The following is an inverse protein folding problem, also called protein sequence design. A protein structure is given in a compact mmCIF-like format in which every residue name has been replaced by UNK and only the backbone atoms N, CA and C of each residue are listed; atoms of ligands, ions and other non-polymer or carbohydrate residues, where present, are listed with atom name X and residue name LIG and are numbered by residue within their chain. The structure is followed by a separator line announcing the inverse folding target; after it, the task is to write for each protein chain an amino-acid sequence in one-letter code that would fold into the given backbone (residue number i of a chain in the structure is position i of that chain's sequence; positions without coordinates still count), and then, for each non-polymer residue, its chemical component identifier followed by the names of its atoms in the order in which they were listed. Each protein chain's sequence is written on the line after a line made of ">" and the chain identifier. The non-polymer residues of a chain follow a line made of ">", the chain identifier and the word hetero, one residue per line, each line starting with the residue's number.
data_IF_443836561747
#
_entry.id   IF_443836561747
#
_cell.length_a   1.000
_cell.length_b   1.000
_cell.length_c   1.000
_cell.angle_alpha   90.00
_cell.angle_beta   90.00
_cell.angle_gamma   90.00
#
_symmetry.space_group_name_H-M   'P 1'
#
loop_
_entity.id
_entity.type
_entity.pdbx_description
1 polymer ?
#
# COMPACT_ATOMS: atom_id res chain seq x y z
N UNK A 1 -27.68 4.40 33.34
CA UNK A 1 -27.36 5.99 32.74
C UNK A 1 -25.84 6.45 33.70
N UNK A 2 -24.98 5.91 33.32
CA UNK A 2 -23.72 5.83 34.44
C UNK A 2 -22.35 5.76 33.34
N UNK A 3 -22.85 5.16 32.30
CA UNK A 3 -21.43 4.44 30.94
C UNK A 3 -21.28 6.35 29.81
N UNK A 4 -22.40 7.12 29.57
CA UNK A 4 -22.19 8.25 28.71
C UNK A 4 -21.42 9.16 29.43
N UNK A 5 -20.79 9.27 29.98
CA UNK A 5 -20.08 10.56 30.74
C UNK A 5 -18.39 10.20 30.65
N UNK A 6 -18.06 8.95 29.71
CA UNK A 6 -16.74 9.02 29.88
C UNK A 6 -16.21 9.31 28.67
N UNK A 7 -16.72 9.34 27.07
CA UNK A 7 -16.62 9.48 25.96
C UNK A 7 -16.27 10.93 25.77
N UNK A 8 -17.01 11.70 26.29
CA UNK A 8 -16.36 13.19 25.82
C UNK A 8 -15.67 13.88 26.16
N UNK A 9 -15.02 13.01 27.55
CA UNK A 9 -13.40 13.53 28.08
C UNK A 9 -12.50 12.98 26.87
N UNK A 10 -12.63 11.93 26.34
CA UNK A 10 -11.58 11.08 25.59
C UNK A 10 -11.22 11.85 24.54
N UNK A 11 -11.77 12.44 23.88
CA UNK A 11 -12.22 14.06 22.87
C UNK A 11 -11.35 14.92 22.87
N UNK A 12 -11.23 15.45 24.33
CA UNK A 12 -10.93 16.60 24.60
C UNK A 12 -9.13 16.97 24.84
N UNK A 13 -8.96 15.92 24.97
CA UNK A 13 -7.49 15.38 25.09
C UNK A 13 -6.02 15.16 24.30
N UNK A 14 -7.01 15.10 23.01
CA UNK A 14 -6.30 14.73 21.45
C UNK A 14 -5.65 15.98 20.94
N UNK A 15 -6.18 17.56 21.40
CA UNK A 15 -5.71 18.44 21.04
C UNK A 15 -4.32 19.21 21.44
N UNK A 16 -3.79 18.67 22.46
CA UNK A 16 -3.19 19.35 23.08
C UNK A 16 -1.35 19.23 22.41
N UNK A 17 -1.54 18.13 21.67
CA UNK A 17 -0.22 17.68 21.12
C UNK A 17 0.95 18.86 21.07
N UNK A 18 2.29 19.21 21.15
CA UNK A 18 3.23 20.16 21.02
C UNK A 18 3.18 20.37 19.30
N UNK A 19 2.76 21.45 18.72
CA UNK A 19 2.94 21.34 17.01
C UNK A 19 3.79 22.09 17.16
N UNK A 20 5.27 21.14 17.03
CA UNK A 20 6.45 22.13 16.35
C UNK A 20 6.39 22.57 15.35
N UNK A 21 7.19 23.89 15.43
CA UNK A 21 6.52 24.70 14.31
C UNK A 21 7.62 23.72 12.81
N UNK A 22 6.92 24.26 12.27
CA UNK A 22 6.86 23.70 10.81
C UNK A 22 7.69 24.84 9.66
N UNK A 23 8.94 23.93 9.36
CA UNK A 23 9.84 24.79 8.57
C UNK A 23 8.91 25.06 7.04
N UNK A 24 9.36 26.28 6.62
CA UNK A 24 8.70 26.65 4.92
C UNK A 24 9.47 25.79 3.92
N UNK A 25 9.22 25.30 3.13
CA UNK A 25 9.58 24.64 1.59
C UNK A 25 10.32 25.73 1.44
N UNK A 26 11.81 24.92 0.56
CA UNK A 26 12.71 25.64 0.18
C UNK A 26 12.49 25.16 -1.32
N UNK A 27 12.48 25.57 -2.09
CA UNK A 27 12.03 25.14 -3.57
C UNK A 27 13.06 24.85 -4.05
N UNK A 28 14.39 24.53 -4.14
CA UNK A 28 15.73 24.32 -4.36
C UNK A 28 15.81 23.13 -3.99
N UNK A 29 14.77 22.11 -2.97
CA UNK A 29 15.01 21.09 -2.26
C UNK A 29 14.19 20.10 -2.45
N UNK A 30 14.25 18.84 -2.73
CA UNK A 30 13.47 17.78 -3.68
C UNK A 30 12.52 17.38 -1.95
N UNK A 31 11.27 17.46 -2.56
CA UNK A 31 10.37 16.95 -1.35
C UNK A 31 9.95 15.67 -1.08
N UNK A 32 10.55 15.21 -0.04
CA UNK A 32 10.05 13.84 0.52
C UNK A 32 8.36 13.71 0.74
N UNK A 33 7.62 12.62 0.10
CA UNK A 33 6.41 12.30 0.50
C UNK A 33 6.23 10.94 1.36
N UNK A 34 5.60 11.64 2.36
CA UNK A 34 5.03 10.06 3.53
C UNK A 34 4.05 10.13 3.89
N UNK A 35 3.29 8.89 3.33
CA UNK A 35 1.90 8.41 3.10
C UNK A 35 1.76 7.78 4.18
N UNK A 36 0.87 7.81 5.53
CA UNK A 36 0.44 7.21 6.44
C UNK A 36 -0.93 7.00 6.46
N UNK A 37 -1.43 6.14 7.14
CA UNK A 37 -2.77 5.55 7.05
C UNK A 37 -4.05 6.91 7.23
N UNK A 38 -3.55 8.35 8.01
CA UNK A 38 -4.85 8.74 7.52
C UNK A 38 -4.01 10.46 8.06
N UNK A 39 -2.66 10.53 7.20
CA UNK A 39 -2.13 11.68 7.14
C UNK A 39 -1.09 11.44 5.92
N UNK A 40 -0.81 12.68 5.61
CA UNK A 40 0.26 13.04 4.48
C UNK A 40 1.06 13.96 4.74
N UNK A 41 2.48 13.53 4.87
CA UNK A 41 3.48 14.64 6.01
C UNK A 41 4.30 14.90 4.47
N UNK A 42 4.75 15.97 4.38
CA UNK A 42 5.64 16.97 3.15
C UNK A 42 6.80 16.97 4.02
N UNK A 43 7.94 16.53 3.80
CA UNK A 43 9.78 16.48 4.18
C UNK A 43 10.68 17.30 3.61
N UNK A 44 11.61 17.52 3.79
CA UNK A 44 13.08 17.73 3.70
C UNK A 44 13.87 17.57 4.46
N UNK A 45 14.75 16.71 3.99
CA UNK A 45 16.14 16.27 4.98
C UNK A 45 15.26 15.39 6.40
N UNK A 46 14.03 15.01 6.37
CA UNK A 46 13.46 14.44 7.61
C UNK A 46 12.86 15.41 8.09
N UNK A 47 12.77 16.64 7.81
CA UNK A 47 11.90 17.64 8.65
C UNK A 47 10.75 18.30 8.04
N UNK A 48 9.41 18.44 8.89
CA UNK A 48 8.27 18.61 8.54
C UNK A 48 8.18 20.03 7.80
N UNK A 49 7.63 20.06 6.67
CA UNK A 49 7.41 21.16 5.99
C UNK A 49 6.05 21.64 5.50
N UNK A 50 5.82 23.16 5.58
CA UNK A 50 4.78 23.64 5.28
C UNK A 50 4.38 24.45 4.02
N UNK A 51 3.31 24.80 3.33
CA UNK A 51 3.28 25.45 2.17
C UNK A 51 3.65 24.86 1.44
N UNK A 52 3.45 23.67 1.16
CA UNK A 52 4.09 22.95 -0.27
C UNK A 52 2.59 22.53 -1.24
N UNK A 53 1.50 23.27 -1.16
CA UNK A 53 0.67 23.01 -1.81
C UNK A 53 0.57 24.50 -2.59
N UNK A 54 0.54 25.53 -1.54
CA UNK A 54 0.69 26.82 -2.13
C UNK A 54 1.57 27.19 -3.12
N UNK A 55 2.93 26.53 -3.24
CA UNK A 55 3.68 26.40 -4.08
C UNK A 55 4.11 25.95 -5.23
N UNK A 56 3.47 24.36 -4.74
CA UNK A 56 3.52 23.30 -6.14
C UNK A 56 2.25 24.31 -7.16
N UNK A 57 1.29 25.22 -6.44
CA UNK A 57 0.31 25.71 -7.42
C UNK A 57 1.07 26.59 -8.20
N UNK A 58 1.85 26.84 -7.96
CA UNK A 58 2.76 28.33 -8.80
C UNK A 58 3.64 27.63 -9.68
N UNK A 59 3.79 26.49 -9.83
CA UNK A 59 4.67 25.46 -10.83
C UNK A 59 4.16 25.23 -11.90
N UNK A 60 4.36 25.83 -13.41
CA UNK A 60 3.61 25.18 -14.13
C UNK A 60 3.19 23.71 -14.34
N UNK A 61 4.30 22.71 -14.33
CA UNK A 61 4.22 21.27 -14.51
C UNK A 61 3.48 20.70 -13.13
N UNK A 62 3.76 21.16 -12.01
CA UNK A 62 2.89 20.81 -10.99
C UNK A 62 1.41 21.05 -10.60
N UNK A 63 1.03 22.59 -11.02
CA UNK A 63 -0.32 23.51 -11.37
C UNK A 63 -1.76 22.64 -11.49
N UNK A 64 -1.22 22.03 -12.29
CA UNK A 64 -2.95 21.09 -12.70
C UNK A 64 -3.21 19.75 -12.17
N UNK A 65 -2.11 19.03 -11.15
CA UNK A 65 -1.99 18.61 -10.53
C UNK A 65 -2.70 18.48 -9.08
N UNK A 66 -1.98 19.52 -8.68
CA UNK A 66 -2.56 20.43 -7.43
C UNK A 66 -3.93 20.68 -7.35
N UNK A 67 -4.26 21.64 -8.53
CA UNK A 67 -5.62 21.78 -8.83
C UNK A 67 -6.74 20.83 -8.56
N UNK A 68 -6.06 19.45 -9.39
CA UNK A 68 -6.89 18.10 -9.62
C UNK A 68 -7.10 17.80 -8.41
N UNK A 69 -6.06 18.01 -7.30
CA UNK A 69 -5.84 17.58 -5.77
C UNK A 69 -6.91 18.26 -5.17
N UNK A 70 -7.25 19.37 -5.61
CA UNK A 70 -8.00 20.33 -4.66
C UNK A 70 -9.64 20.44 -4.99
N UNK A 71 -9.76 19.98 -6.15
CA UNK A 71 -11.36 20.13 -6.76
C UNK A 71 -11.71 18.56 -5.79
N UNK A 72 -10.78 17.61 -6.16
CA UNK A 72 -11.11 15.95 -5.37
C UNK A 72 -11.10 16.45 -3.54
N UNK A 73 -10.42 17.14 -3.44
CA UNK A 73 -11.14 17.42 -1.79
C UNK A 73 -12.22 17.86 -1.64
N UNK A 74 -12.48 19.19 -2.36
CA UNK A 74 -13.46 19.58 -2.56
C UNK A 74 -14.60 18.99 -2.50
N UNK A 75 -14.69 18.17 -3.15
CA UNK A 75 -15.68 17.42 -3.74
C UNK A 75 -16.33 16.33 -2.68
N UNK A 76 -15.16 15.66 -2.08
CA UNK A 76 -14.77 14.51 -1.18
C UNK A 76 -15.46 15.17 0.24
N UNK A 77 -15.15 16.89 0.43
CA UNK A 77 -15.48 17.58 2.27
C UNK A 77 -16.65 17.73 1.62
N UNK A 78 -17.41 18.16 1.05
CA UNK A 78 -18.66 18.27 0.18
C UNK A 78 -19.54 17.27 0.63
N UNK A 79 -19.28 15.88 0.25
CA UNK A 79 -19.72 14.84 0.10
C UNK A 79 -19.62 14.25 1.85
N UNK A 80 -18.70 13.94 2.27
CA UNK A 80 -18.77 14.58 3.90
C UNK A 80 -19.38 14.90 4.59
N UNK A 81 -19.87 16.32 4.33
CA UNK A 81 -20.47 17.37 5.13
C UNK A 81 -21.93 16.94 4.84
N UNK A 82 -22.44 16.57 3.46
CA UNK A 82 -23.97 16.13 3.27
C UNK A 82 -23.80 14.78 3.99
N UNK A 83 -22.99 13.67 3.73
CA UNK A 83 -23.18 12.07 4.21
C UNK A 83 -23.33 12.19 5.82
N UNK A 84 -22.66 13.12 6.74
CA UNK A 84 -22.64 13.32 7.80
C UNK A 84 -23.67 14.20 8.50
N UNK A 85 -24.55 14.83 8.07
CA UNK A 85 -25.71 15.48 7.88
C UNK A 85 -27.09 14.33 7.70
N UNK A 86 -26.71 13.44 7.04
CA UNK A 86 -27.35 11.91 6.85
C UNK A 86 -27.69 11.21 7.42
N UNK A 87 -26.54 11.12 8.54
CA UNK A 87 -25.83 10.47 9.37
C UNK A 87 -27.13 10.57 10.35
N UNK A 88 -26.32 11.83 10.77
CA UNK A 88 -26.40 12.25 11.94
C UNK A 88 -28.10 13.22 12.48
N UNK A 89 -28.74 13.64 11.30
CA UNK A 89 -30.08 13.31 11.71
C UNK A 89 -30.89 12.37 12.41
N UNK A 90 -30.68 11.32 11.67
CA UNK A 90 -31.79 10.29 12.35
C UNK A 90 -31.17 9.64 13.82
N UNK A 91 -30.04 9.89 13.71
CA UNK A 91 -28.74 9.55 15.29
C UNK A 91 -29.72 10.56 16.04
N UNK A 92 -29.76 12.00 15.93
CA UNK A 92 -30.24 12.48 16.56
C UNK A 92 -31.79 12.34 17.16
N UNK A 93 -32.56 12.00 16.34
CA UNK A 93 -33.80 11.62 16.19
C UNK A 93 -34.03 10.43 17.75
N UNK A 94 -33.23 9.61 17.25
CA UNK A 94 -32.99 8.59 18.03
C UNK A 94 -32.69 8.96 19.70
N UNK A 95 -31.88 9.75 19.66
CA UNK A 95 -31.32 10.26 21.02
C UNK A 95 -32.61 11.35 21.59
N UNK A 96 -33.29 11.61 20.95
CA UNK A 96 -34.40 13.07 21.32
C UNK A 96 -35.41 11.81 21.68
N UNK A 97 -35.66 10.18 21.49
CA UNK A 97 -36.72 9.42 21.59
C UNK A 97 -38.02 9.72 20.84
N UNK A 98 -37.30 10.29 19.29
CA UNK A 98 -38.75 9.55 18.21
C UNK A 98 -38.81 8.56 18.35
N UNK A 99 -40.02 7.88 17.74
CA UNK A 99 -40.37 6.93 17.47
C UNK A 99 -39.60 6.11 16.76
N UNK A 100 -39.35 7.20 15.16
CA UNK A 100 -39.81 6.50 13.99
C UNK A 100 -38.54 7.53 13.18
N UNK A 101 -37.15 7.34 13.37
CA UNK A 101 -36.09 8.18 12.77
C UNK A 101 -35.76 7.49 11.56
N UNK A 102 -35.52 8.26 10.52
CA UNK A 102 -35.36 8.16 9.39
C UNK A 102 -33.59 7.21 8.89
N UNK A 103 -34.03 6.05 9.63
CA UNK A 103 -32.62 5.62 9.03
C UNK A 103 -32.81 5.05 7.86
N UNK A 104 -33.30 5.29 7.16
CA UNK A 104 -32.82 5.07 5.29
C UNK A 104 -31.83 6.33 5.17
N UNK A 105 -32.42 7.63 5.58
CA UNK A 105 -31.15 8.47 5.79
C UNK A 105 -29.55 8.52 6.03
N UNK A 106 -29.60 7.91 6.74
CA UNK A 106 -28.11 7.38 7.55
C UNK A 106 -27.92 6.22 6.58
N UNK A 107 -28.23 5.40 5.71
CA UNK A 107 -28.09 4.51 5.23
C UNK A 107 -27.23 5.20 3.81
N UNK A 108 -28.30 6.11 3.30
CA UNK A 108 -27.58 7.17 1.96
C UNK A 108 -26.68 8.04 2.56
N UNK A 109 -26.32 8.81 3.43
CA UNK A 109 -25.00 9.12 4.10
C UNK A 109 -23.80 8.05 4.26
N UNK A 110 -24.06 7.12 4.68
CA UNK A 110 -23.02 6.08 4.61
C UNK A 110 -22.40 5.11 3.57
N UNK A 111 -23.78 5.31 2.10
CA UNK A 111 -23.14 5.25 0.82
C UNK A 111 -22.28 6.90 1.02
N UNK A 112 -22.82 7.77 0.98
CA UNK A 112 -21.78 8.85 0.82
C UNK A 112 -20.36 8.98 0.84
N UNK A 113 -20.19 8.29 2.41
CA UNK A 113 -18.83 8.70 3.27
C UNK A 113 -18.06 7.34 2.23
N UNK A 114 -19.03 6.21 1.98
CA UNK A 114 -17.75 4.97 0.94
C UNK A 114 -17.27 5.90 0.13
N UNK A 115 -18.33 6.41 -0.81
CA UNK A 115 -17.44 7.33 -2.15
C UNK A 115 -16.51 7.96 -1.94
N UNK A 116 -15.84 8.92 -0.67
CA UNK A 116 -15.39 9.59 -0.29
C UNK A 116 -14.15 8.93 -0.20
N UNK A 117 -13.90 8.00 0.06
CA UNK A 117 -12.61 7.03 0.51
C UNK A 117 -11.80 7.08 -1.44
N UNK A 118 -12.45 6.50 -2.26
CA UNK A 118 -11.28 6.88 -3.27
C UNK A 118 -11.10 8.09 -4.21
N UNK A 119 -12.04 9.20 -3.79
CA UNK A 119 -11.56 10.46 -4.39
C UNK A 119 -10.64 11.02 -3.08
N UNK A 120 -10.41 10.96 -2.26
CA UNK A 120 -9.32 10.80 -1.37
C UNK A 120 -8.46 10.44 -1.73
N UNK A 121 -8.06 9.24 -1.59
CA UNK A 121 -7.04 7.72 -2.65
C UNK A 121 -6.49 8.91 -4.00
N UNK A 122 -7.72 9.53 -4.88
CA UNK A 122 -7.07 9.74 -5.83
C UNK A 122 -6.48 11.14 -6.02
N UNK A 123 -7.38 12.16 -4.96
CA UNK A 123 -6.28 13.33 -4.74
C UNK A 123 -5.13 13.48 -3.91
N UNK A 124 -4.82 12.47 -2.93
CA UNK A 124 -3.36 11.84 -2.92
C UNK A 124 -2.58 11.42 -3.86
N UNK A 125 -2.92 10.66 -4.96
CA UNK A 125 -2.07 10.18 -5.91
C UNK A 125 -1.96 11.55 -7.07
N UNK A 126 -2.78 12.26 -6.41
CA UNK A 126 -2.47 13.92 -7.51
C UNK A 126 -1.29 14.79 -6.73
N UNK A 127 -1.61 14.45 -5.74
CA UNK A 127 -0.71 15.17 -5.09
C UNK A 127 1.25 14.68 -5.23
N UNK A 128 1.47 13.68 -5.20
CA UNK A 128 2.32 12.69 -5.70
C UNK A 128 2.71 13.04 -6.89
N UNK A 129 2.00 12.92 -7.82
CA UNK A 129 2.44 13.29 -9.57
C UNK A 129 2.79 14.91 -9.36
N UNK A 130 2.44 15.91 -8.49
CA UNK A 130 2.78 17.11 -8.21
C UNK A 130 4.44 17.43 -7.78
N UNK A 131 4.19 16.83 -6.31
CA UNK A 131 5.76 16.54 -5.69
C UNK A 131 6.42 15.71 -6.90
N UNK A 132 6.12 15.12 -7.35
CA UNK A 132 7.79 13.93 -8.92
C UNK A 132 7.12 14.94 -9.72
N UNK A 133 6.62 15.53 -10.14
CA UNK A 133 6.96 16.94 -11.41
C UNK A 133 7.96 17.97 -10.78
N UNK A 134 7.44 18.68 -9.89
CA UNK A 134 8.64 19.55 -9.12
C UNK A 134 10.12 18.77 -8.47
N UNK A 135 10.43 17.80 -8.17
CA UNK A 135 11.30 16.71 -8.03
C UNK A 135 12.35 16.51 -9.03
N UNK A 136 11.74 16.72 -10.35
CA UNK A 136 12.07 16.26 -11.86
C UNK A 136 12.95 17.81 -12.07
N UNK A 137 12.04 18.76 -11.90
CA UNK A 137 12.75 20.04 -12.44
C UNK A 137 13.75 20.50 -11.65
N UNK A 138 14.09 20.03 -10.70
CA UNK A 138 15.19 19.87 -9.10
C UNK A 138 16.33 19.45 -10.63
N UNK A 139 16.08 18.19 -10.25
CA UNK A 139 17.08 17.17 -10.50
C UNK A 139 17.43 17.88 -11.95
N UNK A 140 16.91 17.94 -12.90
CA UNK A 140 16.94 18.47 -14.68
C UNK A 140 17.56 19.57 -14.86
N UNK A 141 17.23 20.38 -13.38
CA UNK A 141 18.52 21.82 -14.02
C UNK A 141 19.34 22.16 -13.45
N UNK A 142 20.22 20.90 -13.26
CA UNK A 142 21.32 20.60 -13.25
C UNK A 142 22.13 19.35 -14.15
N UNK A 143 22.50 19.56 -15.39
CA UNK A 143 22.79 18.73 -16.32
C UNK A 143 22.67 17.00 -16.14
N UNK A 144 22.04 16.35 -17.23
CA UNK A 144 21.02 15.23 -17.03
C UNK A 144 22.24 14.28 -16.29
N UNK A 145 21.78 13.97 -14.92
CA UNK A 145 22.45 13.02 -14.46
C UNK A 145 21.73 11.40 -14.19
N UNK A 146 22.19 10.48 -14.76
CA UNK A 146 21.37 9.34 -14.87
C UNK A 146 20.39 9.24 -13.59
N UNK A 147 19.97 8.74 -13.30
CA UNK A 147 18.83 8.30 -12.15
C UNK A 147 19.77 7.80 -11.07
N UNK A 148 19.31 8.59 -9.59
CA UNK A 148 20.06 8.80 -8.42
C UNK A 148 20.05 7.19 -8.52
N UNK A 149 21.49 7.03 -8.39
CA UNK A 149 22.20 5.93 -7.62
C UNK A 149 22.01 6.07 -6.19
N UNK A 150 20.72 5.83 -5.19
CA UNK A 150 21.12 6.23 -3.99
C UNK A 150 22.54 5.49 -3.34
N UNK A 151 23.33 6.87 -2.82
CA UNK A 151 24.50 6.15 -2.25
C UNK A 151 24.36 5.80 -1.23
N UNK A 152 24.83 4.78 -1.00
CA UNK A 152 24.11 3.67 0.16
C UNK A 152 25.11 4.31 0.92
N UNK A 153 25.00 4.92 2.23
CA UNK A 153 26.30 5.59 3.24
C UNK A 153 26.75 4.23 3.77
N UNK A 154 27.66 3.96 2.97
CA UNK A 154 28.71 2.93 3.43
C UNK A 154 29.30 3.47 4.37
N UNK A 155 28.86 3.03 5.81
CA UNK A 155 29.57 2.83 7.04
C UNK A 155 30.63 1.62 6.69
N UNK A 156 31.78 2.07 6.26
CA UNK A 156 33.01 1.24 6.40
C UNK A 156 33.11 0.55 7.55
N UNK A 157 32.77 0.01 8.29
CA UNK A 157 33.38 -0.69 9.31
C UNK A 157 33.75 -2.19 8.59
N UNK A 158 35.51 -2.30 8.83
CA UNK A 158 36.00 -3.45 8.19
C UNK A 158 36.01 -4.34 9.37
N UNK A 159 35.28 -5.38 9.02
CA UNK A 159 34.63 -6.61 9.85
C UNK A 159 34.68 -7.92 9.06
N UNK A 160 35.60 -8.82 8.85
CA UNK A 160 35.46 -10.37 8.20
C UNK A 160 34.16 -10.65 7.57
N UNK A 161 34.75 -10.53 6.31
CA UNK A 161 33.73 -11.08 5.04
C UNK A 161 33.06 -12.87 5.16
N UNK A 162 31.72 -12.53 6.28
CA UNK A 162 30.80 -13.48 6.39
C UNK A 162 30.57 -13.83 4.99
N UNK A 163 30.39 -14.81 4.71
CA UNK A 163 29.69 -15.88 3.45
C UNK A 163 28.35 -14.69 3.44
N UNK A 164 28.02 -14.43 2.19
CA UNK A 164 26.94 -14.18 1.66
C UNK A 164 25.78 -14.39 1.98
N UNK A 165 25.01 -14.07 3.16
CA UNK A 165 23.75 -14.74 3.58
C UNK A 165 22.77 -15.08 2.37
N UNK A 166 22.87 -16.58 2.06
CA UNK A 166 21.50 -16.62 1.00
C UNK A 166 20.32 -15.94 0.77
N UNK A 167 20.40 -15.39 -0.29
CA UNK A 167 19.21 -14.67 -0.40
C UNK A 167 17.90 -15.22 -0.25
N UNK A 168 17.01 -14.97 0.62
CA UNK A 168 16.16 -15.68 1.69
C UNK A 168 14.92 -14.50 1.18
N UNK A 169 13.89 -14.84 1.00
CA UNK A 169 12.63 -14.98 0.45
C UNK A 169 11.58 -15.29 1.90
N UNK A 170 11.14 -14.81 2.55
CA UNK A 170 10.10 -14.96 3.82
C UNK A 170 10.35 -16.77 4.59
N UNK A 171 11.66 -16.44 4.59
CA UNK A 171 12.26 -17.76 5.68
C UNK A 171 12.37 -19.06 4.74
N UNK A 172 12.32 -18.73 3.00
CA UNK A 172 12.95 -19.61 2.51
C UNK A 172 14.49 -19.30 1.82
N UNK A 173 15.57 -19.76 1.42
CA UNK A 173 16.67 -19.79 0.99
C UNK A 173 16.32 -20.74 -0.64
N UNK A 174 16.63 -19.16 -1.83
CA UNK A 174 17.11 -19.39 -3.23
C UNK A 174 17.93 -20.69 -3.08
N UNK A 175 18.15 -21.81 -4.06
CA UNK A 175 18.87 -22.14 -4.44
C UNK A 175 18.83 -23.68 -3.13
N UNK A 176 17.92 -23.26 -2.44
CA UNK A 176 18.57 -24.84 -1.27
C UNK A 176 17.48 -25.67 -1.84
N UNK A 177 17.98 -27.13 -1.38
CA UNK A 177 17.07 -28.41 -1.79
C UNK A 177 15.84 -28.44 -1.61
N UNK A 178 15.20 -29.42 -2.14
CA UNK A 178 13.49 -29.02 -1.51
C UNK A 178 13.47 -29.71 -0.47
N UNK A 179 14.02 -30.50 0.40
CA UNK A 179 14.11 -31.42 1.99
C UNK A 179 14.10 -30.16 2.66
N UNK A 180 15.41 -29.13 2.45
CA UNK A 180 15.53 -27.97 3.18
C UNK A 180 14.44 -26.69 3.12
N UNK A 181 13.52 -26.89 2.02
CA UNK A 181 12.64 -25.99 2.39
C UNK A 181 11.25 -26.73 3.01
N UNK A 182 11.14 -27.62 3.05
CA UNK A 182 10.29 -28.69 3.73
C UNK A 182 10.32 -28.06 4.97
N UNK A 183 11.80 -29.11 5.77
CA UNK A 183 12.23 -28.34 6.86
C UNK A 183 12.05 -27.10 7.87
N UNK A 184 12.07 -26.18 6.56
CA UNK A 184 11.78 -24.88 7.36
C UNK A 184 10.25 -24.41 7.54
N UNK A 185 9.82 -25.51 6.44
CA UNK A 185 8.13 -25.29 6.50
C UNK A 185 7.52 -25.89 7.59
N UNK A 186 8.00 -26.80 7.63
CA UNK A 186 7.25 -28.05 9.28
C UNK A 186 8.30 -27.05 10.72
N UNK A 187 9.47 -26.72 11.03
CA UNK A 187 9.60 -25.90 11.95
C UNK A 187 8.97 -24.88 12.43
N UNK A 188 8.31 -24.11 11.21
CA UNK A 188 7.71 -23.23 11.89
C UNK A 188 6.14 -23.14 12.32
N UNK A 189 6.09 -24.83 11.82
CA UNK A 189 4.38 -25.04 12.10
C UNK A 189 3.32 -24.96 11.22
N UNK A 190 3.86 -25.34 9.71
CA UNK A 190 2.81 -25.06 9.14
C UNK A 190 3.00 -26.45 8.10
N UNK A 191 1.79 -26.80 7.08
CA UNK A 191 1.98 -27.92 6.29
C UNK A 191 2.13 -27.96 5.25
N UNK A 192 3.35 -29.12 4.78
CA UNK A 192 4.07 -29.41 3.98
C UNK A 192 2.89 -30.37 2.69
N UNK A 193 2.34 -29.89 1.14
CA UNK A 193 2.37 -30.73 0.22
C UNK A 193 2.64 -30.57 -0.89
N UNK A 194 3.36 -31.77 -1.51
CA UNK A 194 4.24 -31.99 -2.76
C UNK A 194 2.69 -31.40 -4.30
N UNK A 195 2.95 -30.79 -5.21
CA UNK A 195 2.08 -30.66 -6.65
C UNK A 195 2.79 -31.22 -7.50
N UNK A 196 2.23 -31.43 -8.57
CA UNK A 196 2.87 -31.65 -9.59
C UNK A 196 4.04 -30.71 -10.26
N UNK A 197 4.44 -31.16 -11.50
CA UNK A 197 5.76 -30.41 -12.12
C UNK A 197 6.61 -29.47 -11.00
N UNK A 198 6.84 -30.11 -9.80
CA UNK A 198 8.11 -29.83 -9.34
C UNK A 198 7.72 -28.49 -8.05
N UNK A 199 6.59 -28.36 -8.21
CA UNK A 199 5.87 -27.16 -7.41
C UNK A 199 5.81 -27.57 -5.98
N UNK A 200 6.06 -27.45 -4.63
CA UNK A 200 5.23 -27.77 -3.41
C UNK A 200 5.31 -26.09 -3.00
N UNK A 201 3.77 -26.56 -1.93
CA UNK A 201 3.07 -25.68 -0.82
C UNK A 201 3.39 -26.18 0.54
N UNK A 202 3.48 -24.51 1.07
CA UNK A 202 3.76 -24.26 2.05
C UNK A 202 2.70 -23.85 3.05
N UNK A 203 1.81 -24.17 3.64
CA UNK A 203 0.30 -23.49 4.40
C UNK A 203 0.42 -22.01 4.93
N UNK A 204 1.76 -21.58 5.34
CA UNK A 204 1.71 -20.72 5.57
C UNK A 204 3.54 -19.79 5.02
N UNK A 205 3.89 -19.27 5.54
CA UNK A 205 5.23 -18.76 5.54
C UNK A 205 6.34 -18.61 7.10
N UNK A 206 7.25 -19.29 7.17
CA UNK A 206 8.14 -19.24 8.16
C UNK A 206 8.18 -17.86 8.67
N UNK A 207 8.44 -16.72 8.32
CA UNK A 207 8.47 -15.53 9.15
C UNK A 207 7.48 -14.52 8.76
N UNK A 208 5.85 -15.23 8.73
CA UNK A 208 4.78 -14.30 9.07
C UNK A 208 4.62 -13.16 8.53
N UNK A 209 5.38 -12.65 7.71
CA UNK A 209 5.26 -11.29 6.98
C UNK A 209 4.39 -10.81 6.61
N UNK A 210 3.63 -11.77 5.86
CA UNK A 210 2.11 -10.99 5.20
C UNK A 210 1.51 -12.50 6.12
N UNK A 211 0.45 -11.65 6.93
CA UNK A 211 -0.66 -12.39 7.51
C UNK A 211 -1.32 -13.15 6.50
N UNK A 212 -2.05 -14.34 6.55
CA UNK A 212 -2.74 -15.71 6.11
C UNK A 212 -2.31 -15.71 4.24
N UNK A 213 -0.95 -15.24 4.16
CA UNK A 213 -0.45 -16.12 3.19
C UNK A 213 0.63 -17.81 3.39
N UNK A 214 0.06 -18.10 2.33
CA UNK A 214 0.45 -19.52 1.92
C UNK A 214 1.70 -19.47 1.13
N UNK A 215 2.94 -20.14 0.72
CA UNK A 215 4.12 -20.20 0.24
C UNK A 215 4.37 -21.22 -0.97
N UNK A 216 3.89 -20.96 -2.20
CA UNK A 216 4.02 -21.66 -3.29
C UNK A 216 5.70 -21.83 -3.72
N UNK A 217 6.43 -23.23 -3.76
CA UNK A 217 7.63 -23.03 -4.11
C UNK A 217 8.41 -23.67 -5.51
N UNK A 218 8.44 -23.03 -6.08
CA UNK A 218 9.20 -23.52 -7.75
C UNK A 218 10.50 -24.03 -7.29
N UNK A 219 11.01 -25.23 -7.72
CA UNK A 219 12.12 -26.36 -8.02
C UNK A 219 12.74 -26.42 -9.20
N UNK A 220 13.68 -26.18 -9.55
CA UNK A 220 14.06 -26.66 -10.87
C UNK A 220 15.66 -27.57 -10.17
N UNK A 221 16.01 -28.60 -10.76
CA UNK A 221 17.12 -29.19 -10.01
C UNK A 221 17.22 -29.67 -9.02
N UNK A 222 16.03 -29.62 -8.65
CA UNK A 222 15.45 -30.02 -6.66
C UNK A 222 16.34 -28.54 -5.92
N UNK A 223 16.31 -27.63 -6.71
CA UNK A 223 16.77 -26.62 -6.10
C UNK A 223 15.65 -25.01 -6.72
N UNK A 224 15.33 -24.75 -5.15
CA UNK A 224 14.30 -23.34 -4.53
C UNK A 224 14.65 -22.34 -5.81
N UNK A 225 13.56 -22.37 -6.91
CA UNK A 225 14.31 -21.02 -8.26
C UNK A 225 13.12 -19.88 -8.05
N UNK A 226 11.81 -20.30 -7.10
CA UNK A 226 10.80 -19.38 -6.96
C UNK A 226 10.01 -19.20 -6.00
N UNK A 227 9.85 -18.19 -5.35
CA UNK A 227 8.86 -18.65 -3.85
C UNK A 227 7.47 -17.48 -4.57
N UNK A 228 6.13 -17.79 -4.35
CA UNK A 228 5.12 -17.22 -4.33
C UNK A 228 4.47 -17.10 -3.44
N UNK A 229 4.08 -16.03 -3.00
CA UNK A 229 2.86 -16.01 -1.94
C UNK A 229 2.00 -16.07 -2.86
N UNK A 230 0.72 -17.22 -1.92
CA UNK A 230 -0.69 -16.77 -2.68
C UNK A 230 -1.63 -16.22 -1.10
N UNK A 231 -2.15 -15.24 -1.56
CA UNK A 231 -2.78 -14.42 -0.03
C UNK A 231 -4.16 -14.82 -0.90
N UNK A 232 -5.11 -15.20 0.11
CA UNK A 232 -6.57 -15.10 -0.30
C UNK A 232 -7.64 -14.45 0.34
N UNK A 233 -7.98 -12.91 0.18
CA UNK A 233 -8.41 -12.27 0.67
C UNK A 233 -9.85 -12.67 0.95
N UNK A 234 -10.50 -12.09 1.78
CA UNK A 234 -12.06 -12.25 2.21
C UNK A 234 -12.76 -12.23 0.86
N UNK A 235 -14.08 -12.39 0.53
CA UNK A 235 -14.96 -12.74 -0.23
C UNK A 235 -15.88 -11.56 -0.41
N UNK A 236 -15.15 -10.18 0.21
CA UNK A 236 -16.07 -8.86 -0.13
C UNK A 236 -15.20 -7.71 -0.18
N UNK A 237 -15.69 -6.85 -1.08
CA UNK A 237 -14.93 -5.93 -1.72
C UNK A 237 -13.61 -5.08 -0.62
N UNK A 238 -14.27 -5.00 0.67
CA UNK A 238 -13.93 -4.02 1.14
C UNK A 238 -12.77 -4.57 2.30
N UNK A 239 -12.99 -6.29 2.50
CA UNK A 239 -11.36 -7.00 2.89
C UNK A 239 -10.81 -7.49 1.95
N UNK A 240 -10.87 -7.53 0.36
CA UNK A 240 -10.05 -7.51 -0.84
C UNK A 240 -9.07 -6.44 -0.82
N UNK A 241 -9.54 -5.44 -1.05
CA UNK A 241 -9.34 -3.54 -0.77
C UNK A 241 -7.98 -3.82 0.83
N UNK A 242 -8.52 -4.48 1.67
CA UNK A 242 -7.48 -4.56 2.66
C UNK A 242 -6.63 -5.40 3.06
N UNK A 243 -6.94 -6.50 1.89
CA UNK A 243 -5.84 -7.69 2.14
C UNK A 243 -4.65 -6.97 0.82
N UNK A 244 -5.32 -6.79 0.08
CA UNK A 244 -4.07 -5.79 -0.81
C UNK A 244 -2.83 -4.68 -0.46
N UNK A 245 -4.03 -3.45 0.74
CA UNK A 245 -3.50 -2.57 0.58
C UNK A 245 -2.37 -3.40 1.86
N UNK A 246 -2.59 -4.38 2.91
CA UNK A 246 -1.87 -4.44 3.92
C UNK A 246 -0.62 -5.08 3.32
N UNK A 247 -0.99 -6.34 2.20
CA UNK A 247 0.12 -6.59 1.24
C UNK A 247 0.94 -5.79 0.74
N UNK A 248 0.85 -4.94 -0.09
CA UNK A 248 1.25 -4.03 -1.20
C UNK A 248 2.25 -3.08 0.41
N UNK A 249 1.75 -2.59 1.62
CA UNK A 249 2.60 -1.97 2.29
C UNK A 249 3.39 -2.79 3.18
N UNK A 250 3.03 -4.31 3.56
CA UNK A 250 4.06 -5.32 3.96
C UNK A 250 5.59 -5.01 3.18
N UNK A 251 4.92 -5.12 1.51
CA UNK A 251 5.91 -5.16 0.48
C UNK A 251 6.59 -3.58 0.16
N UNK A 252 6.27 -2.49 0.56
CA UNK A 252 6.86 -1.17 1.17
C UNK A 252 7.56 -1.20 2.20
N UNK A 253 7.39 -1.92 3.21
CA UNK A 253 8.25 -2.46 4.21
C UNK A 253 9.75 -2.85 4.11
N UNK A 254 9.33 -3.74 3.50
CA UNK A 254 10.78 -4.81 3.18
C UNK A 254 12.08 -4.57 1.88
N UNK A 255 10.56 -3.67 1.10
CA UNK A 255 11.71 -3.81 -0.12
C UNK A 255 11.74 -2.30 -0.82
N UNK A 256 11.09 -1.52 -0.05
CA UNK A 256 11.03 0.37 -0.41
C UNK A 256 9.54 0.54 -1.58
N UNK A 257 9.64 1.70 -2.13
CA UNK A 257 8.29 1.86 -2.92
C UNK A 257 8.68 0.99 -4.22
N UNK A 258 7.48 0.49 -4.61
CA UNK A 258 7.75 -0.52 -6.26
C UNK A 258 8.26 0.42 -7.27
N UNK A 259 9.16 -0.16 -8.28
CA UNK A 259 9.73 0.61 -9.66
C UNK A 259 8.81 0.84 -10.57
N UNK A 260 7.92 -0.28 -10.75
CA UNK A 260 6.89 -0.10 -11.77
C UNK A 260 5.45 -0.13 -11.06
N UNK A 261 4.71 0.48 -11.19
CA UNK A 261 3.05 -0.04 -10.98
C UNK A 261 2.15 0.10 -12.12
N UNK A 262 0.76 -0.96 -12.47
CA UNK A 262 0.40 -0.94 -13.47
C UNK A 262 -1.34 -1.45 -12.70
N UNK A 263 -2.19 -1.01 -12.88
CA UNK A 263 -3.86 -1.13 -12.26
C UNK A 263 -4.32 -0.86 -13.23
N UNK A 264 -5.13 -2.05 -13.87
CA UNK A 264 -6.45 -1.76 -14.84
C UNK A 264 -7.37 -2.02 -14.25
N UNK A 265 -8.96 -1.18 -13.52
CA UNK A 265 -9.54 -1.64 -13.54
C UNK A 265 -10.64 -0.91 -14.50
N UNK A 266 -11.20 -1.61 -15.21
CA UNK A 266 -12.62 -0.81 -15.98
C UNK A 266 -13.41 0.11 -15.66
N UNK A 267 -13.95 0.96 -15.95
CA UNK A 267 -15.06 2.12 -14.94
C UNK A 267 -16.16 1.19 -14.16
N UNK A 268 -17.18 -0.09 -15.17
CA UNK A 268 -17.84 -1.07 -15.00
C UNK A 268 -17.32 -1.82 -13.58
N UNK A 269 -16.32 -2.06 -13.34
CA UNK A 269 -15.41 -2.67 -12.17
C UNK A 269 -15.46 -1.94 -10.79
N UNK A 270 -15.82 -0.48 -11.44
CA UNK A 270 -15.45 0.86 -9.96
C UNK A 270 -16.58 0.87 -9.31
N UNK A 271 -17.54 0.31 -9.17
CA UNK A 271 -18.82 -0.42 -8.20
C UNK A 271 -18.62 -1.16 -7.56
N UNK A 272 -18.75 -1.16 -6.13
CA UNK A 272 -18.50 -2.21 -5.09
C UNK A 272 -18.98 -3.78 -5.60
N UNK A 273 -20.50 -3.80 -5.64
CA UNK A 273 -20.61 -4.48 -6.01
C UNK A 273 -20.15 -6.02 -7.09
N UNK A 274 -19.66 -5.11 -8.33
CA UNK A 274 -19.12 -5.63 -9.34
C UNK A 274 -17.47 -5.63 -9.29
N UNK A 275 -17.21 -5.25 -8.41
CA UNK A 275 -15.48 -5.65 -8.00
C UNK A 275 -15.04 -7.16 -8.22
N UNK A 276 -15.84 -7.52 -6.94
CA UNK A 276 -15.19 -9.28 -6.59
C UNK A 276 -15.38 -9.97 -8.43
N UNK A 277 -16.59 -9.64 -9.06
CA UNK A 277 -17.07 -10.12 -10.26
C UNK A 277 -16.17 -9.80 -11.28
N UNK A 278 -15.88 -9.08 -11.12
CA UNK A 278 -14.70 -8.61 -12.99
C UNK A 278 -13.17 -8.65 -12.06
N UNK A 279 -12.73 -8.65 -10.58
CA UNK A 279 -11.89 -9.77 -10.37
C UNK A 279 -11.98 -11.04 -10.45
N UNK A 280 -12.59 -11.97 -10.27
CA UNK A 280 -13.12 -13.70 -10.46
C UNK A 280 -12.74 -13.39 -11.77
N UNK A 281 -13.19 -12.86 -13.25
CA UNK A 281 -13.62 -12.81 -14.37
C UNK A 281 -11.81 -12.57 -15.21
N UNK A 282 -11.12 -11.76 -14.00
CA UNK A 282 -9.75 -11.48 -14.64
C UNK A 282 -9.91 -9.51 -15.80
N UNK A 283 -10.55 -9.21 -15.63
CA UNK A 283 -10.99 -7.79 -15.90
C UNK A 283 -10.49 -6.80 -15.08
N UNK A 284 -10.24 -7.19 -14.01
CA UNK A 284 -9.11 -6.25 -13.18
C UNK A 284 -8.01 -6.82 -13.38
N UNK A 285 -7.32 -6.21 -13.23
CA UNK A 285 -5.88 -6.48 -13.61
C UNK A 285 -4.70 -5.65 -12.87
N UNK A 286 -3.94 -5.99 -12.35
CA UNK A 286 -2.70 -5.26 -11.64
C UNK A 286 -1.59 -5.75 -11.22
N UNK A 287 -0.27 -4.82 -11.22
CA UNK A 287 0.73 -5.53 -10.98
C UNK A 287 2.02 -4.26 -10.38
N UNK A 288 2.19 -4.57 -9.39
CA UNK A 288 3.49 -3.75 -9.07
C UNK A 288 4.62 -4.46 -8.81
N UNK A 289 5.92 -4.09 -9.54
CA UNK A 289 6.96 -4.56 -9.25
C UNK A 289 8.54 -4.12 -8.81
N UNK A 290 9.01 -4.53 -7.77
CA UNK A 290 10.43 -4.22 -7.23
C UNK A 290 11.71 -5.09 -7.85
N UNK A 291 12.60 -3.90 -7.92
CA UNK A 291 13.72 -4.69 -8.71
C UNK A 291 14.84 -3.82 -7.74
N UNK A 292 15.09 -4.25 -6.66
CA UNK A 292 16.49 -3.65 -5.87
C UNK A 292 17.65 -3.71 -7.05
N UNK A 293 18.75 -3.08 -6.44
CA UNK A 293 20.24 -3.52 -7.39
C UNK A 293 20.50 -4.79 -7.10
N UNK A 294 20.54 -5.23 -5.69
CA UNK A 294 21.20 -6.39 -5.39
C UNK A 294 20.52 -7.96 -5.07
N UNK A 295 19.27 -7.65 -5.30
CA UNK A 295 18.34 -8.51 -4.24
C UNK A 295 17.07 -9.26 -5.41
N UNK A 296 16.44 -9.44 -4.92
CA UNK A 296 15.58 -10.90 -5.66
C UNK A 296 14.26 -9.33 -6.71
N UNK A 297 13.87 -10.09 -7.80
CA UNK A 297 12.88 -9.55 -8.43
C UNK A 297 11.73 -9.61 -7.99
N UNK A 298 10.65 -8.85 -7.45
CA UNK A 298 9.02 -9.14 -6.63
C UNK A 298 8.63 -8.27 -7.06
N UNK A 299 7.49 -9.48 -7.71
CA UNK A 299 6.11 -8.36 -8.64
C UNK A 299 4.88 -9.42 -7.66
N UNK A 300 4.15 -8.10 -7.36
CA UNK A 300 2.64 -8.18 -6.47
C UNK A 300 1.64 -8.12 -7.67
N UNK A 301 0.90 -9.52 -8.01
CA UNK A 301 -0.20 -9.42 -9.06
C UNK A 301 -1.44 -9.71 -8.29
N UNK A 302 -2.41 -9.63 -9.01
CA UNK A 302 -4.08 -9.75 -9.08
C UNK A 302 -4.15 -10.73 -10.17
N UNK A 303 -4.66 -11.87 -9.47
CA UNK A 303 -4.90 -13.33 -10.46
C UNK A 303 -6.17 -13.58 -9.96
N UNK A 304 -7.30 -13.29 -11.04
CA UNK A 304 -8.54 -13.79 -11.16
C UNK A 304 -9.31 -15.71 -11.73
N UNK A 305 -8.41 -15.56 -12.14
CA UNK A 305 -7.81 -17.51 -13.08
C UNK A 305 -6.96 -18.10 -12.29
N UNK A 306 -7.46 -19.39 -11.95
CA UNK A 306 -8.74 -20.13 -11.73
C UNK A 306 -9.35 -19.75 -10.52
N UNK A 307 -10.47 -19.47 -10.61
CA UNK A 307 -11.26 -18.91 -9.17
C UNK A 307 -10.83 -20.02 -7.52
N UNK A 308 -10.65 -19.56 -6.66
CA UNK A 308 -10.67 -18.42 -6.09
C UNK A 308 -9.58 -17.25 -6.63
N UNK A 309 -10.33 -15.65 -6.50
CA UNK A 309 -9.14 -14.77 -6.98
C UNK A 309 -8.23 -14.74 -5.75
N UNK A 310 -7.29 -14.06 -6.12
CA UNK A 310 -5.87 -14.34 -5.36
C UNK A 310 -4.94 -13.11 -5.56
N UNK A 311 -4.24 -12.80 -4.56
CA UNK A 311 -2.97 -12.27 -4.68
C UNK A 311 -2.24 -12.68 -4.64
N UNK A 312 -1.05 -13.07 -5.26
CA UNK A 312 0.47 -13.75 -5.58
C UNK A 312 1.52 -12.59 -5.27
N UNK A 313 2.71 -13.00 -4.81
CA UNK A 313 3.87 -12.36 -4.94
C UNK A 313 4.53 -13.24 -5.00
N UNK A 314 4.84 -12.82 -6.14
CA UNK A 314 5.85 -13.53 -6.76
C UNK A 314 7.55 -12.87 -6.49
N UNK A 315 8.41 -13.85 -5.97
CA UNK A 315 9.77 -13.73 -5.96
C UNK A 315 10.96 -14.21 -6.59
N UNK A 316 11.34 -13.93 -7.48
CA UNK A 316 12.60 -14.55 -8.60
C UNK A 316 13.88 -13.66 -8.58
N UNK A 317 15.25 -14.71 -7.48
CA UNK A 317 16.48 -14.61 -7.58
C UNK A 317 17.10 -13.55 -8.80
N UNK A 318 17.61 -12.89 -8.91
CA UNK A 318 18.13 -12.29 -10.04
C UNK A 318 19.88 -13.14 -10.57
N UNK A 319 19.47 -13.60 -11.56
CA UNK A 319 20.82 -14.39 -12.12
C UNK A 319 21.92 -13.13 -11.78
N UNK A 320 22.95 -13.38 -11.44
CA UNK A 320 24.00 -12.31 -11.52
C UNK A 320 24.51 -12.09 -13.45
N UNK A 321 24.89 -10.92 -13.74
CA UNK A 321 24.82 -10.96 -15.34
C UNK A 321 26.00 -11.29 -15.68
N UNK A 322 26.53 -12.02 -16.57
CA UNK A 322 27.63 -13.00 -16.67
C UNK A 322 28.20 -11.77 -17.79
#
# INVERSE_FOLDING_TARGET
>A
MKAMTWMTVALALHGLGCVAPQRKMDPSRQIELHTGFFDVRYTQDGEAISGVQEWLAKEPEAASHVSRAHALLLLGSLVSAAGGLLIGVPLSQEITGERDPLWPLAGVGAAAMAVNIPLTIWSISSMDSAVEAHNRLIVGGGEQSAPPKRAAAKTERAGRVAPPAPLGAFGFAFGAARATALAACEAAGHTWSEEEDGVARCSGTPTESIAGASAELTFEDDRLSAVELVVRPPEDAQGWATSFRATEAALIRMFGKSAQRSFVIPDECKAAEQFLGCVADGRVTGSASWSPDDGPSVVLSIIGSPPPSTLRVRLTPRLPKM
#
